data_IF_247959069498
#
_entry.id   IF_247959069498
#
_cell.length_a   1.000
_cell.length_b   1.000
_cell.length_c   1.000
_cell.angle_alpha   90.00
_cell.angle_beta   90.00
_cell.angle_gamma   90.00
#
_symmetry.space_group_name_H-M   'P 1'
#
loop_
_entity.id
_entity.type
_entity.pdbx_description
1 polymer ?
#
# COMPACT_ATOMS: atom_id res chain seq x y z
N UNK A 1 -0.95 10.91 -11.66
CA UNK A 1 -0.22 11.71 -10.46
C UNK A 1 0.21 10.86 -9.33
N UNK A 2 1.49 11.00 -8.26
CA UNK A 2 2.26 10.76 -7.57
C UNK A 2 1.68 11.17 -6.00
N UNK A 3 1.17 10.44 -5.68
CA UNK A 3 1.83 10.79 -3.52
C UNK A 3 3.20 10.27 -3.36
N UNK A 4 3.60 11.49 -2.62
CA UNK A 4 5.00 10.61 -2.00
C UNK A 4 4.36 10.46 -0.26
N UNK A 5 4.74 8.68 0.09
CA UNK A 5 4.96 8.91 1.43
C UNK A 5 6.63 9.87 2.42
N UNK A 6 6.05 10.15 3.03
CA UNK A 6 6.32 10.56 4.40
C UNK A 6 7.52 9.62 4.82
N UNK A 7 6.94 8.30 4.98
CA UNK A 7 8.20 7.56 5.12
C UNK A 7 8.18 6.02 4.43
N UNK A 8 9.35 5.11 4.59
CA UNK A 8 8.34 3.68 3.65
C UNK A 8 7.74 3.16 4.58
N UNK A 9 7.21 2.30 3.71
CA UNK A 9 5.86 1.78 4.13
C UNK A 9 5.67 0.28 3.58
N UNK A 10 5.46 -0.46 4.33
CA UNK A 10 5.31 -2.26 3.38
C UNK A 10 3.93 -3.18 4.25
N UNK A 11 2.93 -1.82 4.93
CA UNK A 11 2.13 -2.27 4.76
C UNK A 11 1.01 -1.59 3.46
N UNK A 12 0.57 -3.19 3.36
CA UNK A 12 -0.56 -3.15 2.18
C UNK A 12 -1.61 -2.40 2.33
N UNK A 13 -2.32 -2.18 3.26
CA UNK A 13 -3.54 -1.48 3.97
C UNK A 13 -3.13 0.25 3.88
N UNK A 14 -2.15 0.73 4.00
CA UNK A 14 -1.58 2.19 3.54
C UNK A 14 -1.34 2.33 2.25
N UNK A 15 -0.89 1.27 1.23
CA UNK A 15 -0.54 1.58 0.15
C UNK A 15 -1.97 2.07 -0.51
N UNK A 16 -3.08 0.86 -0.19
CA UNK A 16 -3.89 1.09 -0.84
C UNK A 16 -5.26 2.14 -0.82
N UNK A 17 -5.11 2.21 0.37
CA UNK A 17 -5.76 3.63 1.28
C UNK A 17 -5.12 4.92 0.51
N UNK A 18 -3.47 5.29 -0.16
CA UNK A 18 -3.45 6.21 -1.33
C UNK A 18 -3.50 5.69 -2.50
N UNK A 19 -3.68 4.93 -2.77
CA UNK A 19 -4.16 4.57 -4.48
C UNK A 19 -6.01 4.87 -4.51
N UNK A 20 -6.42 4.41 -3.71
CA UNK A 20 -8.01 5.03 -3.60
C UNK A 20 -8.11 5.83 -3.57
N UNK A 21 -7.37 7.03 -2.94
CA UNK A 21 -7.36 8.64 -2.87
C UNK A 21 -6.79 9.04 -3.89
N UNK A 22 -5.89 8.44 -4.86
CA UNK A 22 -5.26 9.08 -5.86
C UNK A 22 -5.97 8.78 -7.17
N UNK A 23 -6.98 7.41 -7.41
CA UNK A 23 -8.09 6.98 -8.12
C UNK A 23 -8.74 8.50 -8.01
N UNK A 24 -9.39 8.55 -6.76
CA UNK A 24 -10.77 9.57 -6.44
C UNK A 24 -10.38 10.67 -7.15
N UNK A 25 -9.29 11.45 -6.92
CA UNK A 25 -8.27 12.36 -7.93
C UNK A 25 -8.30 12.63 -9.10
N UNK A 26 -8.03 11.44 -9.85
CA UNK A 26 -7.52 11.49 -10.93
C UNK A 26 -9.15 11.11 -12.19
N UNK A 27 -9.88 10.83 -11.16
CA UNK A 27 -11.09 10.10 -11.40
C UNK A 27 -12.16 11.34 -11.79
N UNK A 28 -12.73 11.23 -13.46
CA UNK A 28 -13.37 12.38 -14.13
C UNK A 28 -14.77 12.13 -14.98
N UNK A 29 -15.74 12.17 -14.26
CA UNK A 29 -16.64 12.27 -14.58
C UNK A 29 -17.15 12.31 -16.29
N UNK A 30 -17.88 11.27 -17.08
CA UNK A 30 -17.88 11.72 -17.91
C UNK A 30 -17.02 10.95 -19.23
N UNK A 31 -15.69 9.99 -18.92
CA UNK A 31 -14.89 9.53 -19.08
C UNK A 31 -14.82 8.07 -18.86
N UNK A 32 -14.76 7.03 -19.62
CA UNK A 32 -14.47 5.55 -19.47
C UNK A 32 -13.52 5.03 -19.70
N UNK A 33 -13.17 4.41 -18.39
CA UNK A 33 -11.77 4.23 -17.70
C UNK A 33 -11.45 2.49 -18.07
N UNK A 34 -10.34 2.35 -19.24
CA UNK A 34 -10.55 0.42 -19.42
C UNK A 34 -9.56 -0.08 -18.09
N UNK A 35 -8.35 0.87 -17.60
CA UNK A 35 -7.37 0.20 -16.82
C UNK A 35 -7.50 0.77 -15.98
N UNK A 36 -6.85 0.64 -14.69
CA UNK A 36 -5.56 0.95 -13.83
C UNK A 36 -4.79 0.61 -12.73
N UNK A 37 -3.31 1.29 -12.82
CA UNK A 37 -2.05 0.76 -12.03
C UNK A 37 -1.96 1.42 -11.05
N UNK A 38 -1.26 0.91 -9.92
CA UNK A 38 -0.15 2.07 -9.31
C UNK A 38 0.95 1.37 -9.59
N UNK A 39 2.23 2.54 -9.47
CA UNK A 39 3.11 1.84 -9.19
C UNK A 39 4.20 2.33 -8.29
N UNK A 40 4.57 1.82 -8.10
CA UNK A 40 5.41 2.09 -6.38
C UNK A 40 6.94 2.23 -6.68
N UNK A 41 7.71 3.08 -6.29
CA UNK A 41 8.89 3.85 -6.64
C UNK A 41 9.77 4.03 -5.30
N UNK A 42 11.03 3.86 -5.70
CA UNK A 42 12.14 4.22 -4.40
C UNK A 42 11.45 3.14 -3.32
N UNK A 43 11.56 1.91 -3.99
CA UNK A 43 11.81 0.98 -2.50
C UNK A 43 13.30 0.71 -2.48
N UNK A 44 12.91 0.62 -0.50
CA UNK A 44 14.16 0.46 0.14
C UNK A 44 13.96 -1.07 0.95
N UNK A 45 15.34 -1.49 1.04
CA UNK A 45 15.59 -2.65 1.81
C UNK A 45 14.63 -2.11 3.26
N UNK A 46 14.01 -3.69 3.45
CA UNK A 46 13.68 -3.42 5.04
C UNK A 46 14.33 -3.06 6.20
N UNK A 47 16.07 -3.66 6.16
CA UNK A 47 16.74 -3.30 7.12
C UNK A 47 17.14 -2.05 6.96
N UNK A 48 17.25 -1.17 6.41
CA UNK A 48 17.63 0.51 5.92
C UNK A 48 16.62 1.39 6.20
N UNK A 49 15.96 1.09 7.29
CA UNK A 49 14.81 2.69 7.83
C UNK A 49 15.38 3.89 8.17
N UNK A 50 15.23 4.61 7.72
CA UNK A 50 15.61 6.09 8.25
C UNK A 50 14.60 6.32 9.50
N UNK A 51 15.46 6.29 10.98
CA UNK A 51 14.71 6.56 11.84
C UNK A 51 14.15 8.45 11.62
N UNK A 52 13.48 9.23 12.47
CA UNK A 52 13.48 10.78 12.38
C UNK A 52 13.87 10.34 14.17
N UNK A 53 14.72 11.92 14.59
CA UNK A 53 15.14 11.76 15.74
C UNK A 53 14.17 12.95 17.01
N UNK A 54 13.23 13.50 16.02
CA UNK A 54 12.43 13.79 17.00
C UNK A 54 11.03 13.22 16.79
N UNK A 55 10.92 12.84 15.99
CA UNK A 55 9.46 11.61 15.44
C UNK A 55 9.62 10.55 16.27
N UNK A 56 8.73 10.16 16.87
CA UNK A 56 8.28 8.29 16.72
C UNK A 56 7.79 7.62 15.66
N UNK A 57 8.79 6.38 15.40
CA UNK A 57 8.41 6.37 13.71
C UNK A 57 6.83 5.65 13.81
N UNK A 58 6.69 5.56 12.35
CA UNK A 58 5.17 4.90 11.79
C UNK A 58 4.77 4.13 12.58
N UNK A 59 3.31 4.04 13.24
CA UNK A 59 2.78 2.56 13.28
C UNK A 59 2.96 1.82 12.94
N UNK A 60 3.61 0.75 12.54
CA UNK A 60 3.78 -0.58 11.23
C UNK A 60 2.58 -1.19 11.81
N UNK A 61 1.92 -2.52 10.86
CA UNK A 61 1.26 -3.40 11.18
C UNK A 61 2.57 -4.87 11.14
N UNK A 62 3.13 -4.51 10.80
CA UNK A 62 4.19 -5.95 10.85
C UNK A 62 3.79 -7.11 11.23
N UNK A 63 3.16 -7.31 12.61
CA UNK A 63 2.94 -8.85 12.49
C UNK A 63 1.30 -9.29 11.91
N UNK A 64 0.77 -8.24 11.68
CA UNK A 64 -0.39 -8.39 10.21
C UNK A 64 -0.31 -8.39 9.22
N UNK A 65 1.36 -8.11 8.72
CA UNK A 65 2.10 -8.10 7.21
C UNK A 65 2.61 -9.27 7.13
N UNK A 66 3.24 -9.91 8.06
CA UNK A 66 3.83 -10.48 8.34
C UNK A 66 2.90 -12.19 8.97
N UNK A 67 1.62 -12.16 8.88
CA UNK A 67 0.68 -12.96 9.32
C UNK A 67 0.37 -13.73 7.78
N UNK A 68 -0.28 -12.70 6.97
CA UNK A 68 -0.48 -12.62 5.56
C UNK A 68 0.36 -13.11 4.25
N UNK A 69 1.92 -12.64 4.99
CA UNK A 69 2.91 -13.49 4.05
C UNK A 69 3.12 -14.75 4.38
N UNK A 70 3.22 -15.27 5.76
CA UNK A 70 3.50 -16.66 6.09
C UNK A 70 1.73 -17.51 5.43
N UNK A 71 0.49 -16.70 5.41
CA UNK A 71 -0.65 -17.64 4.50
C UNK A 71 -0.52 -17.77 3.55
N UNK A 72 0.24 -16.25 2.80
CA UNK A 72 0.20 -16.43 0.89
C UNK A 72 1.45 -17.23 0.84
N UNK A 73 2.17 -17.85 1.64
CA UNK A 73 3.39 -18.59 1.10
C UNK A 73 3.33 -20.01 1.53
N UNK A 74 2.17 -20.26 2.03
CA UNK A 74 1.88 -21.70 3.38
C UNK A 74 0.60 -21.79 1.86
N UNK A 75 -0.05 -21.01 1.58
CA UNK A 75 -1.31 -21.93 0.43
C UNK A 75 -1.17 -21.20 -0.90
N UNK A 76 -0.07 -20.62 -1.45
CA UNK A 76 -0.40 -19.79 -2.59
C UNK A 76 -0.11 -18.34 -2.59
N UNK A 77 0.61 -17.73 -3.74
CA UNK A 77 0.98 -16.74 -4.04
C UNK A 77 -0.45 -15.70 -3.92
N UNK A 78 -0.89 -14.83 -3.25
CA UNK A 78 -1.96 -14.16 -3.15
C UNK A 78 -3.70 -14.93 -3.28
N UNK A 79 -3.05 -15.80 -2.25
CA UNK A 79 -4.54 -16.84 -1.52
C UNK A 79 -5.06 -15.34 -0.45
N UNK A 80 -4.25 -14.79 0.15
CA UNK A 80 -4.69 -13.87 0.91
C UNK A 80 -4.67 -12.49 0.64
N UNK A 81 -5.65 -11.97 0.28
CA UNK A 81 -5.72 -10.36 -0.28
C UNK A 81 -6.25 -9.51 0.51
N UNK A 82 -5.65 -7.86 0.68
CA UNK A 82 -6.65 -7.00 1.11
C UNK A 82 -7.66 -7.19 0.79
N UNK A 83 -8.76 -7.31 1.23
CA UNK A 83 -9.79 -7.02 0.58
C UNK A 83 -10.18 -4.90 0.32
N UNK A 84 -10.47 -5.05 -0.53
CA UNK A 84 -10.93 -3.54 -0.82
C UNK A 84 -12.45 -2.92 0.52
N UNK A 85 -12.33 -2.40 0.89
CA UNK A 85 -13.14 -1.85 1.35
C UNK A 85 -13.85 -0.33 0.42
N UNK A 86 -14.62 -0.59 -0.64
CA UNK A 86 -14.37 0.10 -1.68
C UNK A 86 -15.56 -0.96 -2.81
N UNK A 87 -16.36 -1.92 -2.75
CA UNK A 87 -17.46 -2.16 -3.74
C UNK A 87 -18.37 -1.52 -3.21
N UNK A 88 -18.72 -0.29 -3.81
CA UNK A 88 -20.14 0.37 -4.00
C UNK A 88 -19.76 0.89 -5.63
#
# INVERSE_FOLDING_TARGET
MAASLTYPTHDSLEVNRWAAFLCERMYKPGYQYKKAGVMLSEITPASQRQGDLLASGPATNDRLMQALDTLNQRYGRGTVKVSTQGAY
#
